data_IF_496141432965
#
_entry.id   IF_496141432965
#
_cell.length_a   1.000
_cell.length_b   1.000
_cell.length_c   1.000
_cell.angle_alpha   90.00
_cell.angle_beta   90.00
_cell.angle_gamma   90.00
#
_symmetry.space_group_name_H-M   'P 1'
#
loop_
_entity.id
_entity.type
_entity.pdbx_description
1 polymer ?
#
# COMPACT_ATOMS: atom_id res chain seq x y z
N UNK A 1 0.47 -9.04 -15.61
CA UNK A 1 1.04 -9.97 -16.57
C UNK A 1 1.24 -11.71 -16.44
N UNK A 2 2.23 -11.94 -15.28
CA UNK A 2 2.82 -13.22 -15.27
C UNK A 2 1.62 -14.18 -14.38
N UNK A 3 0.70 -13.42 -13.33
CA UNK A 3 -0.57 -13.62 -12.68
C UNK A 3 -2.03 -13.88 -13.71
N UNK A 4 -1.64 -13.25 -14.82
CA UNK A 4 -2.77 -13.26 -15.95
C UNK A 4 -3.14 -14.99 -16.30
N UNK A 5 -4.18 -14.83 -16.82
CA UNK A 5 -5.36 -16.33 -16.93
C UNK A 5 -4.68 -17.24 -17.53
N UNK A 6 -3.43 -17.85 -17.69
CA UNK A 6 -2.64 -18.75 -18.57
C UNK A 6 -1.33 -19.23 -17.49
N UNK A 7 -0.96 -18.28 -16.77
CA UNK A 7 0.30 -19.74 -15.83
C UNK A 7 -0.13 -19.87 -14.98
N UNK A 8 0.65 -21.42 -15.11
CA UNK A 8 0.18 -22.25 -14.55
C UNK A 8 1.08 -21.90 -12.59
N UNK A 9 0.28 -22.51 -11.88
CA UNK A 9 0.77 -21.66 -10.29
C UNK A 9 -0.35 -20.19 -9.92
N UNK A 10 -1.02 -19.47 -11.18
CA UNK A 10 -1.92 -18.44 -10.54
C UNK A 10 -2.71 -18.47 -9.77
N UNK A 11 -3.34 -19.18 -9.30
CA UNK A 11 -4.25 -19.64 -8.63
C UNK A 11 -3.94 -19.81 -6.64
N UNK A 12 -2.21 -20.56 -6.99
CA UNK A 12 -1.63 -20.28 -5.20
C UNK A 12 -1.33 -18.88 -5.08
N UNK A 13 -0.37 -18.17 -6.16
CA UNK A 13 0.07 -16.92 -5.65
C UNK A 13 -1.25 -15.86 -5.54
N UNK A 14 -2.13 -16.21 -6.34
CA UNK A 14 -3.12 -15.02 -6.09
C UNK A 14 -3.77 -15.28 -4.46
N UNK A 15 -3.83 -16.57 -3.86
CA UNK A 15 -4.13 -16.91 -2.52
C UNK A 15 -3.00 -16.59 -1.55
N UNK A 16 -1.97 -16.78 -1.90
CA UNK A 16 -0.80 -16.37 -0.92
C UNK A 16 -0.70 -14.77 -0.82
N UNK A 17 -0.94 -14.11 -1.72
CA UNK A 17 -0.77 -12.78 -2.19
C UNK A 17 -1.94 -12.26 -1.05
N UNK A 18 -3.26 -12.94 -1.09
CA UNK A 18 -4.76 -12.48 -0.62
C UNK A 18 -5.03 -12.58 0.58
N UNK A 19 -4.24 -13.62 1.07
CA UNK A 19 -4.15 -13.74 2.80
C UNK A 19 -4.32 -12.92 3.63
N UNK A 20 -2.90 -12.38 3.54
CA UNK A 20 -2.56 -11.54 4.14
C UNK A 20 -3.96 -10.57 4.22
N UNK A 21 -4.54 -9.54 3.13
CA UNK A 21 -5.28 -8.47 3.40
C UNK A 21 -6.47 -8.73 3.76
N UNK A 22 -7.09 -9.97 3.68
CA UNK A 22 -8.07 -10.09 4.61
C UNK A 22 -8.08 -10.05 6.10
N UNK A 23 -6.93 -10.34 6.26
CA UNK A 23 -6.94 -10.48 7.81
C UNK A 23 -6.52 -9.33 9.05
N UNK A 24 -7.29 -9.00 10.11
CA UNK A 24 -7.03 -8.14 10.47
C UNK A 24 -5.90 -7.71 10.94
N UNK A 25 -5.45 -6.26 10.80
CA UNK A 25 -4.31 -5.43 10.71
C UNK A 25 -3.83 -4.98 12.39
N UNK A 26 -4.66 -5.15 13.54
CA UNK A 26 -3.96 -5.70 14.88
C UNK A 26 -3.34 -7.09 15.02
N UNK A 27 -3.93 -8.03 14.09
CA UNK A 27 -3.24 -9.38 14.78
C UNK A 27 -2.36 -9.27 13.49
N UNK A 28 -2.22 -8.60 12.65
CA UNK A 28 -0.78 -8.67 11.71
C UNK A 28 0.13 -7.98 12.23
N UNK A 29 -0.12 -6.89 12.82
CA UNK A 29 1.10 -5.90 13.52
C UNK A 29 1.69 -6.66 15.02
N UNK A 30 1.05 -7.40 15.35
CA UNK A 30 1.23 -8.38 16.64
C UNK A 30 1.93 -9.25 16.16
N UNK A 31 2.12 -10.02 15.04
CA UNK A 31 2.96 -11.20 14.40
C UNK A 31 4.13 -10.82 13.87
N UNK A 32 4.05 -9.10 13.14
CA UNK A 32 5.15 -8.68 12.88
C UNK A 32 5.93 -8.24 13.92
N UNK A 33 5.72 -7.82 15.03
CA UNK A 33 6.60 -7.31 16.46
C UNK A 33 7.25 -8.41 16.25
N UNK A 34 6.97 -10.21 16.27
CA UNK A 34 7.87 -10.95 16.68
C UNK A 34 8.60 -11.16 15.84
N UNK A 35 8.62 -11.22 14.20
CA UNK A 35 9.32 -11.08 13.29
C UNK A 35 10.53 -9.44 13.28
N UNK A 36 9.80 -8.69 13.78
CA UNK A 36 11.13 -7.27 14.18
C UNK A 36 11.56 -7.27 15.06
N UNK A 37 11.47 -8.23 16.15
CA UNK A 37 12.69 -8.42 17.41
C UNK A 37 13.80 -8.30 16.79
N UNK A 38 14.20 -7.65 17.74
CA UNK A 38 15.55 -7.05 17.83
C UNK A 38 17.09 -8.54 18.02
N UNK A 39 16.03 -9.14 18.87
CA UNK A 39 17.34 -10.46 19.75
C UNK A 39 17.05 -11.66 18.41
N UNK A 40 15.80 -12.08 18.57
CA UNK A 40 15.34 -13.04 18.08
C UNK A 40 14.40 -13.71 16.93
N UNK A 41 14.36 -12.08 16.49
CA UNK A 41 13.40 -11.80 15.51
C UNK A 41 13.65 -11.95 13.90
N UNK A 42 12.79 -13.41 13.20
CA UNK A 42 12.59 -14.18 11.50
C UNK A 42 13.48 -12.67 10.55
N UNK A 43 12.89 -11.48 11.17
CA UNK A 43 13.64 -10.33 10.16
C UNK A 43 15.20 -10.61 10.64
N UNK A 44 15.48 -10.44 11.70
CA UNK A 44 17.18 -10.29 11.69
C UNK A 44 18.00 -12.03 11.66
N UNK A 45 17.41 -12.97 11.82
CA UNK A 45 17.42 -14.18 11.96
C UNK A 45 18.16 -14.31 9.68
N UNK A 46 17.35 -14.21 9.17
CA UNK A 46 17.45 -14.19 8.07
C UNK A 46 18.88 -12.56 7.52
N UNK A 47 18.97 -11.63 7.98
CA UNK A 47 19.75 -11.23 7.83
C UNK A 47 21.02 -11.61 8.31
N UNK A 48 21.34 -12.41 9.37
CA UNK A 48 22.50 -13.08 9.77
C UNK A 48 23.12 -14.37 8.84
N UNK A 49 21.98 -15.07 7.79
CA UNK A 49 22.28 -16.17 7.31
C UNK A 49 22.89 -15.66 6.06
N UNK A 50 22.42 -14.29 5.63
CA UNK A 50 23.45 -13.44 4.46
C UNK A 50 24.49 -12.46 5.09
N UNK A 51 24.50 -13.07 6.46
CA UNK A 51 25.83 -12.19 6.60
C UNK A 51 25.63 -10.63 6.98
N UNK A 52 24.48 -10.34 7.06
CA UNK A 52 24.18 -8.46 7.19
C UNK A 52 24.09 -8.95 9.15
N UNK A 53 24.92 -7.72 9.35
CA UNK A 53 24.70 -6.84 10.93
C UNK A 53 22.70 -6.80 11.40
N UNK A 54 22.44 -7.18 12.63
CA UNK A 54 20.94 -7.70 12.98
C UNK A 54 20.72 -5.34 12.94
N UNK A 55 19.26 -5.59 12.61
CA UNK A 55 18.97 -4.24 12.25
C UNK A 55 17.78 -3.76 13.47
N UNK A 56 18.42 -2.49 14.11
CA UNK A 56 17.33 -2.25 15.37
C UNK A 56 15.82 -1.88 14.35
N UNK A 57 14.61 -2.76 14.45
CA UNK A 57 13.48 -2.11 13.32
C UNK A 57 12.57 -1.77 13.76
N UNK A 58 12.24 -1.82 14.75
CA UNK A 58 11.29 -0.55 15.64
C UNK A 58 11.92 0.54 16.42
N UNK A 59 13.16 0.22 17.11
CA UNK A 59 13.84 0.92 18.17
C UNK A 59 14.59 1.62 17.29
N UNK A 60 14.77 2.01 16.46
CA UNK A 60 15.45 2.98 15.97
C UNK A 60 15.08 3.85 15.09
N UNK A 61 14.83 5.50 15.38
CA UNK A 61 14.17 6.53 14.28
C UNK A 61 14.60 6.19 12.70
N UNK A 62 15.45 5.88 12.13
CA UNK A 62 16.08 5.50 10.94
C UNK A 62 14.79 3.94 10.78
N UNK A 63 14.45 3.23 11.25
CA UNK A 63 14.13 1.88 10.11
C UNK A 63 12.80 1.75 10.98
N UNK A 64 12.53 2.07 11.56
CA UNK A 64 10.96 2.27 12.40
C UNK A 64 9.94 2.55 11.45
N UNK A 65 10.13 3.70 10.71
CA UNK A 65 9.22 4.21 9.48
C UNK A 65 9.16 3.16 8.29
N UNK A 66 10.14 2.48 8.39
CA UNK A 66 10.63 1.45 7.05
C UNK A 66 10.06 0.25 7.04
N UNK A 67 9.97 -0.25 8.66
CA UNK A 67 9.68 -1.33 9.11
C UNK A 67 8.10 -1.51 8.92
N UNK A 68 7.12 -0.52 9.35
CA UNK A 68 5.60 0.27 9.10
C UNK A 68 5.54 0.24 7.72
N UNK A 69 6.00 0.64 7.04
CA UNK A 69 6.15 0.37 5.44
C UNK A 69 6.01 -0.73 4.64
N UNK A 70 7.26 -1.24 4.92
CA UNK A 70 7.29 -2.83 4.59
C UNK A 70 5.81 -4.20 4.45
N UNK A 71 5.54 -3.76 6.13
CA UNK A 71 4.67 -4.51 6.08
C UNK A 71 3.47 -4.09 5.65
N UNK A 72 2.98 -2.86 5.84
CA UNK A 72 1.47 -1.92 5.47
C UNK A 72 2.07 -2.44 3.81
N UNK A 73 2.55 -2.59 3.05
CA UNK A 73 2.62 -3.03 1.52
C UNK A 73 2.33 -4.42 1.53
N UNK A 74 3.46 -4.92 2.31
CA UNK A 74 3.24 -6.78 2.11
C UNK A 74 1.47 -7.06 2.33
N UNK A 75 0.86 -5.79 3.14
CA UNK A 75 -0.58 -6.78 3.55
C UNK A 75 -1.15 -6.53 2.53
N UNK A 76 -1.24 -5.50 1.74
CA UNK A 76 -1.84 -4.66 0.77
C UNK A 76 -1.34 -5.17 -0.39
N UNK A 77 -0.75 -5.62 -0.35
CA UNK A 77 -0.26 -6.02 -2.23
C UNK A 77 -1.14 -6.77 -2.97
N UNK A 78 -1.98 -8.04 -1.91
CA UNK A 78 -2.84 -8.72 -2.46
C UNK A 78 -4.04 -7.84 -2.72
N UNK A 79 -4.70 -6.91 -2.50
CA UNK A 79 -5.99 -5.87 -2.85
C UNK A 79 -5.41 -5.22 -3.94
N UNK A 80 -4.27 -4.80 -3.86
CA UNK A 80 -3.76 -3.72 -4.86
C UNK A 80 -3.26 -4.54 -6.52
N UNK A 81 -2.93 -5.71 -5.94
CA UNK A 81 -2.71 -7.10 -7.48
C UNK A 81 -3.96 -7.24 -7.72
N UNK A 82 -5.14 -7.90 -7.03
CA UNK A 82 -6.69 -8.14 -7.38
C UNK A 82 -7.71 -7.05 -8.39
N UNK A 83 -7.19 -5.63 -7.49
CA UNK A 83 -7.29 -4.72 -8.78
C UNK A 83 -6.85 -4.26 -10.06
N UNK A 84 -5.91 -4.45 -10.10
CA UNK A 84 -4.86 -4.28 -11.26
C UNK A 84 -5.15 -5.65 -11.97
N UNK A 85 -5.79 -7.10 -11.58
CA UNK A 85 -5.80 -8.17 -12.58
C UNK A 85 -7.32 -7.77 -12.71
N UNK A 86 -8.31 -7.10 -12.33
CA UNK A 86 -9.36 -6.37 -12.55
C UNK A 86 -9.29 -6.20 -14.17
N UNK A 87 -8.38 -4.95 -13.73
CA UNK A 87 -8.44 -3.47 -14.82
C UNK A 87 -7.86 -4.63 -15.98
N UNK A 88 -6.38 -5.55 -16.17
CA UNK A 88 -5.79 -6.09 -17.17
C UNK A 88 -6.93 -7.13 -17.44
N UNK A 89 -7.98 -7.69 -17.09
CA UNK A 89 -8.94 -8.19 -18.26
C UNK A 89 -9.74 -7.44 -18.48
N UNK A 90 -10.31 -6.19 -18.34
CA UNK A 90 -10.90 -5.58 -18.81
C UNK A 90 -10.77 -5.47 -20.38
N UNK A 91 -9.80 -5.24 -20.57
CA UNK A 91 -8.32 -4.55 -21.88
C UNK A 91 -8.87 -5.88 -22.80
N UNK A 92 -9.41 -5.57 -24.15
CA UNK A 92 -9.87 -6.47 -25.10
C UNK A 92 -8.67 -7.27 -25.76
N UNK A 93 -8.88 -8.19 -25.90
CA UNK A 93 -7.26 -9.53 -26.72
C UNK A 93 -7.31 -8.91 -27.78
N UNK A 94 -8.17 -7.91 -28.66
CA UNK A 94 -7.97 -7.95 -29.60
C UNK A 94 -7.30 -6.64 -29.71
N UNK A 95 -7.01 -6.43 -28.89
CA UNK A 95 -5.93 -4.70 -29.19
C UNK A 95 -4.46 -5.26 -28.81
N UNK A 96 -4.77 -6.55 -28.18
CA UNK A 96 -2.98 -6.48 -27.85
C UNK A 96 -2.87 -7.65 -29.79
N UNK A 97 -3.64 -8.27 -30.04
CA UNK A 97 -3.95 -9.19 -31.14
C UNK A 97 -3.32 -8.02 -32.34
N UNK A 98 -3.81 -7.09 -32.66
CA UNK A 98 -3.84 -5.81 -33.46
C UNK A 98 -2.26 -5.24 -33.60
N UNK A 99 -1.65 -5.06 -32.42
CA UNK A 99 -0.18 -4.11 -31.80
C UNK A 99 0.45 -5.21 -32.24
N UNK A 100 0.01 -6.52 -32.07
CA UNK A 100 1.10 -8.08 -32.65
C UNK A 100 1.57 -7.80 -34.13
N UNK A 101 0.18 -7.87 -34.76
CA UNK A 101 -0.07 -7.68 -36.38
C UNK A 101 0.93 -6.72 -36.70
N UNK A 102 0.86 -5.29 -36.05
CA UNK A 102 2.37 -4.10 -36.32
C UNK A 102 3.30 -3.99 -36.04
N UNK A 103 3.61 -5.69 -35.47
CA UNK A 103 5.12 -5.75 -34.94
C UNK A 103 5.76 -5.18 -33.81
N UNK A 104 4.64 -4.94 -33.00
CA UNK A 104 4.86 -4.31 -31.37
C UNK A 104 5.61 -5.61 -30.71
N UNK A 105 6.77 -5.24 -30.52
CA UNK A 105 7.67 -5.93 -28.92
C UNK A 105 6.80 -6.17 -27.94
N UNK A 106 6.47 -6.90 -26.59
CA UNK A 106 5.83 -7.10 -25.50
C UNK A 106 6.34 -5.45 -24.67
N UNK A 107 7.31 -5.11 -24.95
CA UNK A 107 7.21 -3.82 -24.23
C UNK A 107 6.79 -2.73 -24.67
N UNK A 108 6.49 -2.82 -25.82
CA UNK A 108 6.08 -1.59 -26.41
C UNK A 108 4.77 -1.82 -26.46
N UNK A 109 3.98 -3.09 -26.67
CA UNK A 109 2.45 -3.64 -25.92
C UNK A 109 1.90 -3.41 -23.98
N UNK A 110 3.03 -3.05 -23.73
CA UNK A 110 2.97 -2.36 -22.26
C UNK A 110 3.14 -1.15 -22.23
N UNK A 111 4.26 -0.90 -22.81
CA UNK A 111 4.25 1.20 -22.69
C UNK A 111 2.82 1.84 -23.81
N UNK A 112 2.08 1.16 -24.65
CA UNK A 112 1.38 1.63 -25.21
C UNK A 112 0.05 1.32 -25.67
N UNK A 113 -0.15 -0.02 -25.40
CA UNK A 113 -1.65 -0.52 -25.05
C UNK A 113 -1.89 -1.06 -23.71
N UNK A 114 -1.72 -2.08 -22.82
CA UNK A 114 -1.63 -1.97 -21.63
C UNK A 114 -1.76 -0.67 -20.14
N UNK A 115 -0.73 -0.08 -20.22
CA UNK A 115 0.06 1.03 -19.36
C UNK A 115 -1.29 1.87 -19.38
N UNK A 116 -1.78 2.85 -20.71
CA UNK A 116 -2.73 3.46 -21.24
C UNK A 116 -4.16 3.25 -20.66
N UNK A 117 -4.38 1.83 -21.18
CA UNK A 117 -5.80 1.62 -20.58
C UNK A 117 -6.05 1.15 -19.35
N UNK A 118 -5.20 0.68 -18.75
CA UNK A 118 -5.05 1.01 -17.30
C UNK A 118 -5.40 2.06 -16.52
N UNK A 119 -4.81 2.92 -16.91
CA UNK A 119 -5.07 4.37 -16.42
C UNK A 119 -6.22 4.47 -15.53
N UNK A 120 -7.14 4.14 -16.16
CA UNK A 120 -8.66 4.56 -14.42
C UNK A 120 -8.45 3.44 -13.60
N UNK A 121 -7.59 2.29 -13.77
CA UNK A 121 -7.65 1.37 -12.50
C UNK A 121 -6.81 1.84 -11.82
N UNK A 122 -5.21 2.83 -12.11
CA UNK A 122 -4.51 3.26 -11.95
C UNK A 122 -4.28 4.06 -11.01
N UNK A 123 -5.85 4.87 -11.56
CA UNK A 123 -6.27 6.64 -10.70
C UNK A 123 -7.01 5.90 -9.80
N UNK A 124 -7.83 4.77 -9.59
CA UNK A 124 -8.49 4.62 -8.65
C UNK A 124 -7.85 4.45 -7.52
N UNK A 125 -6.71 3.28 -8.17
CA UNK A 125 -5.51 2.84 -6.81
C UNK A 125 -5.22 4.13 -6.21
N UNK A 126 -4.45 4.80 -6.93
CA UNK A 126 -3.96 5.85 -6.55
C UNK A 126 -4.82 7.01 -5.53
N UNK A 127 -5.87 7.15 -6.27
CA UNK A 127 -7.24 7.88 -5.06
C UNK A 127 -7.25 6.92 -3.43
N UNK A 128 -8.18 5.81 -3.87
CA UNK A 128 -7.62 5.10 -2.37
C UNK A 128 -6.50 4.71 -1.55
N UNK A 129 -5.30 4.41 -2.21
CA UNK A 129 -4.33 4.20 -1.57
C UNK A 129 -3.97 5.72 -0.47
N UNK A 130 -4.23 6.60 -1.52
CA UNK A 130 -3.96 7.88 -0.50
C UNK A 130 -4.74 7.81 0.50
N UNK A 131 -6.15 7.97 0.49
CA UNK A 131 -7.05 8.14 1.55
C UNK A 131 -6.36 6.92 2.51
N UNK A 132 -6.34 5.77 2.61
CA UNK A 132 -5.35 4.69 3.28
C UNK A 132 -4.50 5.43 3.99
N UNK A 133 -3.83 5.45 3.22
CA UNK A 133 -1.98 5.61 3.64
C UNK A 133 -2.14 7.10 4.70
N UNK A 134 -3.05 8.33 4.33
CA UNK A 134 -3.34 9.35 5.52
C UNK A 134 -4.35 8.95 6.73
N UNK A 135 -4.82 7.61 6.33
CA UNK A 135 -5.80 7.71 7.71
C UNK A 135 -4.86 5.99 8.64
N UNK A 136 -3.53 6.23 8.23
CA UNK A 136 -3.10 4.66 8.66
C UNK A 136 -3.08 4.92 10.52
N UNK A 137 -3.20 4.14 11.57
CA UNK A 137 -3.16 4.21 12.40
C UNK A 137 -2.95 2.79 13.09
N UNK A 138 -3.81 1.69 12.93
CA UNK A 138 -3.33 0.27 13.67
C UNK A 138 -1.99 -0.02 13.94
N UNK A 139 -1.21 0.27 12.91
CA UNK A 139 0.15 -0.78 12.99
C UNK A 139 0.71 0.38 13.83
N UNK A 140 0.74 1.85 13.65
CA UNK A 140 1.50 2.98 14.14
C UNK A 140 1.42 2.41 15.69
N UNK A 141 -0.31 2.15 16.37
CA UNK A 141 -0.35 2.34 17.35
C UNK A 141 -0.10 0.78 18.47
N UNK A 142 -0.18 -0.15 17.63
CA UNK A 142 0.22 -1.72 18.05
C UNK A 142 1.64 -1.54 17.85
N UNK A 143 2.77 -1.17 17.27
CA UNK A 143 4.18 -1.58 16.77
C UNK A 143 4.57 -0.86 17.48
N UNK A 144 4.44 0.66 17.46
CA UNK A 144 5.69 2.12 17.58
C UNK A 144 5.25 2.80 18.73
N UNK A 145 3.73 2.83 18.98
CA UNK A 145 3.21 4.34 19.47
C UNK A 145 3.56 5.22 18.79
N UNK A 146 3.60 5.27 17.61
CA UNK A 146 4.40 7.03 16.81
C UNK A 146 5.87 7.03 17.34
N UNK A 147 6.50 5.95 18.58
CA UNK A 147 7.89 6.19 18.46
C UNK A 147 8.78 5.18 17.05
N UNK A 148 10.20 5.25 17.25
CA UNK A 148 10.80 5.80 18.62
C UNK A 148 10.97 7.97 17.80
N UNK A 149 11.01 8.61 18.75
CA UNK A 149 11.29 9.81 18.67
C UNK A 149 10.19 10.79 17.84
N UNK A 150 8.81 10.19 18.07
CA UNK A 150 7.91 10.18 17.60
C UNK A 150 8.34 10.20 15.40
N UNK A 151 8.87 9.16 15.20
CA UNK A 151 9.52 8.95 13.87
C UNK A 151 8.18 7.89 13.41
N UNK A 152 7.44 7.54 13.73
CA UNK A 152 6.63 7.43 13.08
C UNK A 152 5.05 8.09 13.49
N UNK A 153 4.98 8.89 14.14
CA UNK A 153 4.21 9.70 14.67
C UNK A 153 3.44 10.32 13.15
N UNK A 154 2.17 10.10 13.27
CA UNK A 154 1.21 11.22 12.26
C UNK A 154 -0.27 11.28 12.82
N UNK A 155 -0.61 12.24 12.03
CA UNK A 155 -1.84 13.25 12.42
C UNK A 155 -2.77 12.23 13.17
N UNK A 156 -3.28 11.58 12.77
CA UNK A 156 -4.34 10.26 12.67
C UNK A 156 -4.08 9.31 14.53
N UNK A 157 -2.72 9.37 14.24
CA UNK A 157 -2.15 8.91 15.64
C UNK A 157 -2.28 10.22 16.91
N UNK A 158 -1.92 11.21 15.92
CA UNK A 158 -2.04 12.48 17.49
C UNK A 158 -3.48 12.86 17.41
N UNK A 159 -4.47 12.64 16.76
CA UNK A 159 -5.99 13.13 16.93
C UNK A 159 -6.71 12.12 17.70
N UNK A 160 -6.14 10.95 17.83
CA UNK A 160 -6.37 9.39 18.70
C UNK A 160 -5.97 10.13 20.48
N UNK A 161 -4.51 10.12 20.26
CA UNK A 161 -3.82 10.87 21.76
C UNK A 161 -4.45 12.02 21.98
N UNK A 162 -5.02 12.79 21.41
CA UNK A 162 -5.63 14.27 21.78
C UNK A 162 -7.33 13.74 21.96
N UNK A 163 -7.82 13.02 21.56
CA UNK A 163 -9.09 12.75 21.69
C UNK A 163 -9.22 11.66 23.42
N UNK A 164 -8.52 10.98 23.14
CA UNK A 164 -8.62 9.26 24.48
C UNK A 164 -7.45 9.86 25.51
N UNK A 165 -6.19 10.02 24.91
CA UNK A 165 -5.09 10.23 25.89
C UNK A 165 -5.52 11.29 27.18
N UNK A 166 -5.28 12.72 26.09
CA UNK A 166 -5.72 13.92 26.36
C UNK A 166 -6.96 14.36 27.15
N UNK A 167 -7.67 13.76 26.46
CA UNK A 167 -9.51 14.12 26.80
C UNK A 167 -9.67 15.49 26.29
N UNK A 168 -9.41 15.57 25.14
CA UNK A 168 -9.47 17.14 24.63
C UNK A 168 -10.29 16.71 23.36
N UNK A 169 -11.38 16.66 23.38
CA UNK A 169 -12.12 15.56 22.12
C UNK A 169 -12.72 17.10 21.09
N UNK A 170 -12.88 17.97 21.80
CA UNK A 170 -13.30 19.46 20.74
C UNK A 170 -12.09 19.83 19.96
N UNK A 171 -10.63 19.70 20.58
CA UNK A 171 -9.41 19.48 19.89
C UNK A 171 -9.09 19.20 18.30
N UNK A 172 -9.27 17.54 19.45
CA UNK A 172 -9.18 16.39 18.33
C UNK A 172 -10.46 16.17 17.09
N UNK A 173 -11.49 17.04 17.54
CA UNK A 173 -12.80 16.80 15.98
C UNK A 173 -12.15 18.12 15.49
N UNK A 174 -11.76 19.50 15.67
CA UNK A 174 -11.15 20.17 14.64
C UNK A 174 -9.94 19.59 13.90
N UNK A 175 -8.76 19.12 14.34
CA UNK A 175 -7.60 18.16 13.94
C UNK A 175 -8.63 17.03 12.46
N UNK A 176 -9.90 16.10 13.32
CA UNK A 176 -10.79 15.28 12.24
C UNK A 176 -10.82 16.06 10.85
N UNK A 177 -11.70 17.27 11.13
CA UNK A 177 -11.71 18.19 10.16
C UNK A 177 -11.21 18.55 9.09
N UNK A 178 -10.16 19.40 9.74
CA UNK A 178 -9.03 19.43 8.92
C UNK A 178 -8.64 18.73 8.20
N UNK A 179 -7.65 17.41 8.43
CA UNK A 179 -7.99 15.94 7.65
C UNK A 179 -8.83 15.71 6.60
N UNK A 180 -10.26 15.95 7.32
CA UNK A 180 -11.27 15.89 6.25
C UNK A 180 -10.83 16.96 4.74
N UNK A 181 -10.71 17.69 5.44
CA UNK A 181 -11.03 18.78 4.17
C UNK A 181 -9.75 18.68 2.93
N UNK A 182 -8.39 18.32 3.86
CA UNK A 182 -7.01 17.98 3.05
C UNK A 182 -7.14 16.76 2.07
N UNK A 183 -8.19 15.39 2.98
CA UNK A 183 -8.58 14.55 1.94
C UNK A 183 -9.31 14.81 0.78
N UNK A 184 -10.17 15.59 0.96
CA UNK A 184 -11.20 15.98 -0.02
C UNK A 184 -10.65 16.92 -1.60
N UNK A 185 -9.62 17.81 -0.73
CA UNK A 185 -8.85 19.02 -2.00
C UNK A 185 -7.98 17.89 -2.46
N UNK A 186 -7.13 16.70 -1.82
CA UNK A 186 -6.46 15.49 -2.61
C UNK A 186 -7.26 14.80 -3.96
N UNK A 187 -8.18 14.37 -3.08
CA UNK A 187 -9.27 13.50 -4.05
C UNK A 187 -9.53 14.39 -5.03
N UNK A 188 -9.66 15.32 -5.03
CA UNK A 188 -10.55 16.49 -6.21
C UNK A 188 -9.36 16.58 -7.40
N UNK A 189 -8.33 16.94 -6.45
CA UNK A 189 -7.29 17.16 -7.12
C UNK A 189 -7.03 15.93 -8.48
N UNK A 190 -6.83 14.70 -7.75
CA UNK A 190 -6.55 13.69 -8.26
C UNK A 190 -7.71 13.01 -9.34
N UNK A 191 -8.80 13.84 -8.92
CA UNK A 191 -9.90 13.07 -9.66
C UNK A 191 -9.52 13.85 -11.35
N UNK A 192 -9.39 15.12 -11.05
CA UNK A 192 -9.22 16.19 -12.17
C UNK A 192 -8.26 15.94 -13.12
N UNK A 193 -6.92 16.20 -12.30
CA UNK A 193 -5.91 15.24 -12.77
C UNK A 193 -5.73 14.44 -14.15
N UNK A 194 -6.71 13.04 -13.32
CA UNK A 194 -6.86 12.16 -14.24
C UNK A 194 -7.77 12.40 -15.58
N UNK A 195 -8.94 13.11 -15.21
CA UNK A 195 -10.06 13.54 -16.32
C UNK A 195 -9.04 13.63 -17.46
N UNK A 196 -8.87 15.02 -16.95
CA UNK A 196 -7.89 15.55 -17.95
C UNK A 196 -7.15 14.62 -19.02
N UNK A 197 -6.64 14.04 -18.70
CA UNK A 197 -5.77 12.56 -18.50
C UNK A 197 -6.07 11.61 -19.82
N UNK A 198 -7.67 11.07 -19.73
CA UNK A 198 -8.28 10.43 -20.08
C UNK A 198 -9.33 11.29 -21.58
N UNK A 199 -9.17 12.91 -21.49
CA UNK A 199 -9.49 13.56 -22.85
C UNK A 199 -8.68 13.35 -23.94
N UNK A 200 -7.29 12.76 -23.30
CA UNK A 200 -6.34 13.45 -24.25
C UNK A 200 -5.90 11.68 -25.51
N UNK A 201 -6.50 10.75 -24.98
CA UNK A 201 -6.43 9.93 -25.88
C UNK A 201 -7.85 9.68 -26.49
#
# INVERSE_FOLDING_TARGET
LLLDRTAAGSGFFRTAFFLPTITSIIAIAVVWLWVYDDANGLANMLLRLVGLKPVRWLTSPKTSLLSLIIMTVWKNAGYHMVVFLAGLQAIPPSLHEAATIDGASPRQRFRYVTWPLLAPTTVFVLVTNTIFTFQVFGPIYVMTGGGPVRSTSVIVYYLYQRAFEFQEMGYASAVAWVIFLILIALTVLQMRLARKREQVW
#
